data_IF_324247851069
#
_entry.id   IF_324247851069
#
_cell.length_a   1.000
_cell.length_b   1.000
_cell.length_c   1.000
_cell.angle_alpha   90.00
_cell.angle_beta   90.00
_cell.angle_gamma   90.00
#
_symmetry.space_group_name_H-M   'P 1'
#
loop_
_entity.id
_entity.type
_entity.pdbx_description
1 polymer ?
#
# COMPACT_ATOMS: atom_id res chain seq x y z
N UNK A 1 -6.16 15.30 -1.01
CA UNK A 1 -5.66 13.73 -0.46
C UNK A 1 -4.64 13.87 0.23
N UNK A 2 -3.76 13.45 1.37
CA UNK A 2 -2.72 12.97 1.98
C UNK A 2 -2.31 11.81 1.10
N UNK A 3 -0.85 11.99 0.69
CA UNK A 3 -0.44 11.26 -0.34
C UNK A 3 0.03 9.65 -0.23
N UNK A 4 -0.67 9.34 1.13
CA UNK A 4 -0.50 8.46 2.10
C UNK A 4 -1.43 7.28 2.62
N UNK A 5 -1.13 6.06 2.98
CA UNK A 5 -2.62 5.32 3.32
C UNK A 5 -2.07 4.36 4.35
N UNK A 6 -2.45 3.00 4.36
CA UNK A 6 -2.27 2.00 5.51
C UNK A 6 -3.08 0.81 4.90
N UNK A 7 -2.27 0.05 4.20
CA UNK A 7 -2.66 -1.61 4.08
C UNK A 7 -2.84 -2.47 5.60
N UNK A 8 -4.20 -3.45 5.45
CA UNK A 8 -4.30 -4.37 6.62
C UNK A 8 -3.73 -5.41 6.29
N UNK A 9 -2.67 -6.65 6.74
CA UNK A 9 -2.12 -7.45 6.10
C UNK A 9 -2.94 -8.50 6.53
N UNK A 10 -2.95 -9.88 6.06
CA UNK A 10 -4.00 -10.85 6.80
C UNK A 10 -3.04 -11.91 7.55
N UNK A 11 -1.92 -11.67 8.10
CA UNK A 11 -1.22 -11.85 9.05
C UNK A 11 -1.63 -10.84 10.13
N UNK A 12 -2.44 -9.59 10.07
CA UNK A 12 -2.90 -8.50 10.97
C UNK A 12 -1.43 -7.17 11.04
N UNK A 13 -1.71 -6.83 11.86
CA UNK A 13 -1.11 -5.37 11.97
C UNK A 13 -0.88 -4.16 10.04
N UNK A 14 -1.00 -3.40 10.95
CA UNK A 14 -1.04 -2.13 9.47
C UNK A 14 0.36 -2.00 9.04
N UNK A 15 0.33 -1.79 7.28
CA UNK A 15 1.41 -1.56 6.57
C UNK A 15 1.21 0.11 6.00
N UNK A 16 2.34 0.86 6.33
CA UNK A 16 1.99 2.25 5.87
C UNK A 16 2.61 2.18 4.39
N UNK A 17 1.77 3.02 3.39
CA UNK A 17 1.95 2.69 1.81
C UNK A 17 2.01 4.62 1.63
N UNK A 18 2.99 4.92 0.33
CA UNK A 18 2.53 6.01 0.44
C UNK A 18 2.21 6.08 -1.26
N UNK A 19 1.27 6.90 -1.65
CA UNK A 19 0.62 6.64 -3.38
C UNK A 19 1.47 6.75 -4.80
N UNK A 20 2.43 7.49 -4.03
CA UNK A 20 3.56 6.70 -5.47
C UNK A 20 3.93 5.55 -5.42
N UNK A 21 3.95 4.57 -4.51
CA UNK A 21 4.40 3.09 -4.83
C UNK A 21 3.15 2.17 -5.28
N UNK A 22 2.43 2.92 -5.88
CA UNK A 22 1.16 3.02 -6.49
C UNK A 22 1.05 3.74 -7.69
N UNK A 23 0.91 2.88 -8.91
CA UNK A 23 0.73 2.78 -10.72
C UNK A 23 -0.78 3.98 -10.55
N UNK A 24 -0.21 4.94 -11.37
CA UNK A 24 -0.97 6.19 -11.44
C UNK A 24 -2.37 5.74 -12.13
N UNK A 25 -2.86 4.44 -12.68
CA UNK A 25 -3.84 3.83 -13.53
C UNK A 25 -4.45 2.91 -12.04
N UNK A 26 -4.29 2.70 -11.24
CA UNK A 26 -4.81 2.02 -10.03
C UNK A 26 -4.80 2.99 -8.83
N UNK A 27 -4.65 4.33 -8.82
CA UNK A 27 -4.58 4.99 -7.74
C UNK A 27 -5.90 5.18 -7.61
N UNK A 28 -7.00 5.21 -8.44
CA UNK A 28 -8.27 5.71 -8.81
C UNK A 28 -9.32 4.83 -8.54
N UNK A 29 -9.07 3.10 -8.06
CA UNK A 29 -9.34 1.80 -8.30
C UNK A 29 -9.35 1.52 -6.66
N UNK A 30 -8.26 2.44 -6.30
CA UNK A 30 -8.27 1.79 -4.85
C UNK A 30 -9.21 2.16 -3.63
N UNK A 31 -9.75 1.38 -3.50
CA UNK A 31 -10.77 1.66 -2.48
C UNK A 31 -10.87 1.31 -1.19
N UNK A 32 -11.37 1.46 -0.13
CA UNK A 32 -11.11 0.56 0.94
C UNK A 32 -12.24 -0.99 0.64
N UNK A 33 -11.27 -1.67 1.34
CA UNK A 33 -11.70 -3.23 1.00
C UNK A 33 -10.95 -3.84 -0.41
N UNK A 34 -10.36 -2.60 -1.00
CA UNK A 34 -9.73 -3.66 -2.29
C UNK A 34 -8.57 -4.27 -1.69
N UNK A 35 -8.54 -5.67 -2.24
CA UNK A 35 -7.44 -6.61 -2.43
C UNK A 35 -6.25 -5.97 -3.14
N UNK A 36 -5.11 -6.25 -2.44
CA UNK A 36 -3.82 -5.78 -3.42
C UNK A 36 -2.14 -6.96 -3.06
N UNK A 37 -1.61 -6.97 -4.08
CA UNK A 37 -0.23 -7.85 -3.42
C UNK A 37 1.05 -6.39 -3.66
N UNK A 38 1.49 -6.66 -3.20
CA UNK A 38 2.44 -5.90 -2.76
C UNK A 38 3.64 -6.58 -1.69
N UNK A 39 4.87 -5.74 -1.52
CA UNK A 39 6.14 -6.00 -1.14
C UNK A 39 6.17 -5.30 -0.35
N UNK A 40 7.16 -5.88 0.89
CA UNK A 40 7.96 -5.24 2.11
C UNK A 40 9.09 -4.86 1.82
N UNK A 41 8.87 -3.72 2.38
CA UNK A 41 10.73 -3.30 2.23
C UNK A 41 10.86 -2.63 3.74
N UNK A 42 12.17 -2.92 4.52
CA UNK A 42 12.55 -2.16 5.01
C UNK A 42 13.50 -0.87 4.91
N UNK A 43 12.92 0.61 5.66
CA UNK A 43 13.37 1.67 5.42
C UNK A 43 13.82 2.21 6.87
N UNK A 44 14.50 3.34 6.75
CA UNK A 44 14.60 4.15 8.13
C UNK A 44 13.53 4.77 8.45
N UNK A 45 12.37 4.23 7.96
CA UNK A 45 11.09 4.47 9.01
C UNK A 45 10.22 3.88 9.49
N UNK A 46 11.01 2.62 9.27
CA UNK A 46 10.14 1.61 8.83
C UNK A 46 9.51 0.69 8.41
N UNK A 47 8.87 -0.72 8.25
CA UNK A 47 8.19 -1.37 7.05
C UNK A 47 7.00 -0.38 6.74
N UNK A 48 7.34 -0.44 5.02
CA UNK A 48 6.25 -0.12 4.07
C UNK A 48 6.05 -1.14 2.54
N UNK A 49 4.95 -0.51 2.15
CA UNK A 49 4.61 -1.22 1.16
C UNK A 49 4.97 -0.73 -0.42
N UNK A 50 5.76 -1.84 -1.27
CA UNK A 50 6.29 -0.99 -2.26
C UNK A 50 5.65 -2.18 -2.98
N UNK A 51 5.66 -1.80 -4.75
CA UNK A 51 5.08 -2.58 -5.83
C UNK A 51 3.56 -3.21 -5.80
N UNK A 52 3.14 -1.72 -5.53
CA UNK A 52 1.85 -1.99 -5.15
C UNK A 52 0.73 -2.38 -6.16
N UNK A 53 0.12 -3.68 -6.61
CA UNK A 53 -0.95 -3.91 -7.62
C UNK A 53 -2.21 -4.45 -7.22
N UNK A 54 -3.21 -4.22 -7.73
CA UNK A 54 -4.63 -4.45 -7.33
C UNK A 54 -4.80 -6.16 -7.92
N UNK A 55 -5.22 -6.94 -7.22
CA UNK A 55 -6.19 -8.49 -7.66
C UNK A 55 -7.21 -8.24 -8.22
#
# INVERSE_FOLDING_TARGET
SKGYGFLIRDKGGDLFVHLRSVKSEDRRKLRENTRVRFTVEDTEKGPQAENIRII
#
